data_IF_213084499606
#
_entry.id   IF_213084499606
#
_cell.length_a   1.000
_cell.length_b   1.000
_cell.length_c   1.000
_cell.angle_alpha   90.00
_cell.angle_beta   90.00
_cell.angle_gamma   90.00
#
_symmetry.space_group_name_H-M   'P 1'
#
loop_
_entity.id
_entity.type
_entity.pdbx_description
1 polymer ?
#
# COMPACT_ATOMS: atom_id res chain seq x y z
N UNK A 1 -60.77 20.56 15.21
CA UNK A 1 -59.59 21.30 14.75
C UNK A 1 -58.29 19.37 14.57
N UNK A 2 -57.87 18.95 13.20
CA UNK A 2 -57.42 17.49 13.33
C UNK A 2 -56.13 18.62 12.55
N UNK A 3 -55.18 18.15 13.41
CA UNK A 3 -53.32 18.55 13.30
C UNK A 3 -53.02 17.10 12.31
N UNK A 4 -52.54 17.64 11.15
CA UNK A 4 -51.89 16.84 10.16
C UNK A 4 -50.58 16.98 10.49
N UNK A 5 -50.05 15.97 11.17
CA UNK A 5 -48.34 16.01 11.22
C UNK A 5 -47.56 15.17 9.96
N UNK A 6 -47.05 16.25 8.93
CA UNK A 6 -46.61 15.74 8.00
C UNK A 6 -45.21 15.28 8.72
N UNK A 7 -44.56 13.63 8.59
CA UNK A 7 -43.33 13.15 8.93
C UNK A 7 -42.78 12.73 7.42
N UNK A 8 -42.13 13.81 7.37
CA UNK A 8 -40.84 13.48 6.18
C UNK A 8 -39.74 12.40 6.22
N UNK A 9 -39.91 11.91 5.78
CA UNK A 9 -38.76 10.75 5.23
C UNK A 9 -37.88 11.02 5.14
N UNK A 10 -36.74 11.24 5.42
CA UNK A 10 -35.67 11.98 4.91
C UNK A 10 -35.06 10.39 4.05
N UNK A 11 -34.97 9.57 3.06
CA UNK A 11 -34.48 8.64 2.42
C UNK A 11 -32.65 9.03 2.02
N UNK A 12 -32.69 8.72 3.27
CA UNK A 12 -30.97 8.48 3.20
C UNK A 12 -30.21 7.81 2.04
N UNK A 13 -30.00 8.07 1.04
CA UNK A 13 -29.46 7.31 -0.56
C UNK A 13 -28.25 6.60 0.11
N UNK A 14 -28.10 5.45 0.53
CA UNK A 14 -27.23 4.52 0.74
C UNK A 14 -25.92 4.19 -0.63
N UNK A 15 -24.78 5.39 -0.82
CA UNK A 15 -24.49 5.17 -2.26
C UNK A 15 -23.47 4.07 -1.98
N UNK A 16 -24.14 3.01 -2.10
CA UNK A 16 -23.28 1.47 -2.38
C UNK A 16 -21.73 1.42 -3.05
N UNK A 17 -20.79 1.40 -2.02
CA UNK A 17 -19.10 1.71 -2.38
C UNK A 17 -18.80 0.63 -3.62
N UNK A 18 -18.58 1.31 -4.91
CA UNK A 18 -18.21 0.22 -5.93
C UNK A 18 -16.58 -0.04 -5.97
N UNK A 19 -16.04 -1.47 -5.81
CA UNK A 19 -14.93 -1.09 -6.06
C UNK A 19 -14.74 -1.55 -7.54
N UNK A 20 -13.41 -0.65 -7.94
CA UNK A 20 -12.73 -0.70 -9.22
C UNK A 20 -11.07 -1.40 -9.14
N UNK A 21 -11.07 -2.38 -9.61
CA UNK A 21 -10.22 -3.42 -9.71
C UNK A 21 -8.97 -3.00 -10.13
N UNK A 22 -8.13 -2.50 -9.53
CA UNK A 22 -6.44 -1.97 -10.03
C UNK A 22 -5.56 -3.02 -11.06
N UNK A 23 -5.65 -3.64 -10.86
CA UNK A 23 -5.31 -5.45 -11.62
C UNK A 23 -6.17 -6.37 -11.77
N UNK A 24 -6.25 -6.84 -12.94
CA UNK A 24 -6.76 -7.84 -13.78
C UNK A 24 -6.78 -8.94 -13.74
N UNK A 25 -6.12 -9.42 -13.11
CA UNK A 25 -4.87 -10.36 -12.90
C UNK A 25 -4.06 -11.38 -14.16
N UNK A 26 -3.96 -10.37 -15.24
CA UNK A 26 -3.49 -10.52 -16.60
C UNK A 26 -2.53 -10.04 -17.03
N UNK A 27 -2.67 -8.91 -16.96
CA UNK A 27 -1.37 -7.47 -17.80
C UNK A 27 -1.43 -6.69 -17.05
N UNK A 28 -0.22 -5.66 -16.91
CA UNK A 28 0.18 -4.58 -16.11
C UNK A 28 -0.25 -3.45 -16.65
N UNK A 29 -1.46 -3.63 -17.46
CA UNK A 29 -2.24 -2.43 -18.26
C UNK A 29 -2.53 -1.40 -17.44
N UNK A 30 -2.30 -0.22 -16.93
CA UNK A 30 -2.26 0.83 -16.14
C UNK A 30 -0.94 1.17 -15.12
N UNK A 31 -0.52 0.21 -14.87
CA UNK A 31 0.96 0.38 -14.39
C UNK A 31 2.65 0.92 -15.04
N UNK A 32 3.33 1.42 -14.48
CA UNK A 32 4.32 1.91 -15.44
C UNK A 32 5.45 1.68 -13.99
N UNK A 33 6.83 0.89 -14.21
CA UNK A 33 8.03 0.84 -13.61
C UNK A 33 8.62 2.24 -13.70
N UNK A 34 9.12 2.52 -11.74
CA UNK A 34 9.38 3.76 -11.92
C UNK A 34 11.33 3.22 -10.94
N UNK A 35 11.61 4.27 -10.88
CA UNK A 35 13.33 3.88 -10.59
C UNK A 35 14.30 2.66 -10.92
N UNK A 36 14.30 1.53 -10.04
CA UNK A 36 15.04 0.57 -10.17
C UNK A 36 14.78 -0.08 -11.33
N UNK A 37 15.76 -1.60 -11.17
CA UNK A 37 15.45 -2.58 -12.13
C UNK A 37 15.10 -3.76 -11.82
N UNK A 38 14.69 -4.10 -10.59
CA UNK A 38 13.93 -5.32 -10.29
C UNK A 38 12.45 -5.39 -11.18
N UNK A 39 12.68 -6.90 -11.36
CA UNK A 39 11.46 -7.47 -12.27
C UNK A 39 10.16 -7.80 -11.83
N UNK A 40 8.93 -7.68 -12.45
CA UNK A 40 7.64 -7.54 -12.06
C UNK A 40 6.76 -8.94 -12.92
N UNK A 41 6.42 -9.89 -12.41
CA UNK A 41 6.00 -11.18 -13.49
C UNK A 41 4.53 -11.03 -12.78
N UNK A 42 3.71 -12.02 -13.43
CA UNK A 42 1.91 -12.00 -13.35
C UNK A 42 2.36 -13.72 -13.19
N UNK A 43 2.02 -14.05 -12.10
CA UNK A 43 2.15 -15.66 -11.54
C UNK A 43 0.98 -15.95 -11.30
N UNK A 44 -0.08 -17.02 -11.70
CA UNK A 44 -0.78 -17.33 -10.97
C UNK A 44 -2.48 -16.03 -10.42
N UNK A 45 -2.22 -15.07 -11.57
CA UNK A 45 -3.31 -14.13 -11.44
C UNK A 45 -2.64 -12.85 -10.06
N UNK A 46 -1.64 -13.34 -9.94
CA UNK A 46 -0.73 -11.93 -8.94
C UNK A 46 0.45 -11.86 -9.31
N UNK A 47 0.80 -10.31 -9.28
CA UNK A 47 2.01 -9.38 -9.47
C UNK A 47 2.94 -10.17 -8.82
N UNK A 48 4.05 -10.47 -9.05
CA UNK A 48 5.49 -11.13 -8.28
C UNK A 48 6.31 -9.94 -8.87
N UNK A 49 6.68 -9.49 -7.50
CA UNK A 49 8.00 -8.46 -7.73
C UNK A 49 9.15 -9.18 -7.61
N UNK A 50 10.47 -9.87 -7.90
CA UNK A 50 11.43 -10.21 -8.00
C UNK A 50 12.48 -9.35 -7.80
N UNK A 51 12.88 -9.98 -6.25
CA UNK A 51 14.37 -8.79 -5.00
C UNK A 51 15.36 -9.21 -6.62
N UNK A 52 16.16 -8.16 -6.91
CA UNK A 52 17.38 -8.01 -7.16
C UNK A 52 18.64 -7.29 -6.64
N UNK A 53 19.77 -8.03 -6.74
CA UNK A 53 21.14 -6.77 -6.35
C UNK A 53 21.60 -6.00 -7.40
N UNK A 54 22.32 -4.90 -6.66
CA UNK A 54 22.60 -3.67 -7.40
C UNK A 54 21.75 -2.81 -8.22
N UNK A 55 20.59 -2.92 -7.35
CA UNK A 55 19.79 -1.72 -7.81
C UNK A 55 18.82 -1.17 -6.76
N UNK A 56 18.56 0.21 -7.09
CA UNK A 56 17.64 0.80 -5.48
C UNK A 56 16.57 0.69 -5.93
N UNK A 57 15.63 0.78 -4.85
CA UNK A 57 13.86 0.24 -4.82
C UNK A 57 13.66 0.37 -6.20
N UNK A 58 12.79 -0.35 -6.27
CA UNK A 58 11.67 -0.32 -7.54
C UNK A 58 10.14 -0.80 -7.46
N UNK A 59 9.86 0.65 -8.43
CA UNK A 59 8.10 0.62 -7.87
C UNK A 59 7.27 -0.04 -9.00
N UNK A 60 6.57 -0.54 -9.30
CA UNK A 60 4.93 -0.82 -9.95
C UNK A 60 4.10 0.12 -9.44
N UNK A 61 4.31 1.61 -10.36
CA UNK A 61 3.18 2.53 -10.03
C UNK A 61 2.23 2.53 -11.10
N UNK A 62 0.53 2.98 -10.27
CA UNK A 62 -0.16 3.30 -11.15
C UNK A 62 -0.34 4.35 -12.10
N UNK A 63 -0.40 4.36 -12.92
CA UNK A 63 -0.31 5.27 -14.11
C UNK A 63 -1.36 6.85 -13.63
N UNK A 64 -2.23 6.43 -13.07
CA UNK A 64 -3.63 7.10 -12.15
C UNK A 64 -3.37 7.71 -11.37
N UNK A 65 -3.68 8.85 -10.60
CA UNK A 65 -2.94 9.65 -9.13
C UNK A 65 -4.75 9.34 -8.39
N UNK A 66 -4.23 9.32 -7.30
CA UNK A 66 -5.34 9.03 -6.46
C UNK A 66 -5.14 9.57 -5.10
N UNK A 67 -6.72 10.37 -4.75
CA UNK A 67 -7.22 11.23 -3.62
C UNK A 67 -7.51 10.47 -2.40
N UNK A 68 -8.73 10.50 -2.39
CA UNK A 68 -9.28 9.82 -1.41
C UNK A 68 -10.03 8.37 -2.02
N UNK A 69 -9.28 7.70 -1.30
CA UNK A 69 -9.58 5.88 -1.48
C UNK A 69 -9.56 5.23 -0.46
N UNK A 70 -9.82 4.12 -0.60
CA UNK A 70 -10.04 3.11 0.01
C UNK A 70 -9.53 2.06 -0.83
N UNK A 71 -7.96 1.27 -0.07
CA UNK A 71 -7.29 0.13 -0.95
C UNK A 71 -7.68 -1.18 -0.27
N UNK A 72 -7.55 -2.10 -1.25
CA UNK A 72 -7.89 -3.68 -0.52
C UNK A 72 -6.57 -4.24 -1.36
N UNK A 73 -5.86 -5.18 -0.61
CA UNK A 73 -5.22 -6.16 -1.32
C UNK A 73 -5.04 -6.93 -0.53
N UNK A 74 -4.37 -8.33 -1.24
CA UNK A 74 -3.49 -9.57 -0.72
C UNK A 74 -2.50 -9.49 -0.89
N UNK A 75 -1.65 -9.99 -0.12
CA UNK A 75 -0.08 -9.73 -0.18
C UNK A 75 0.58 -11.08 0.68
N UNK A 76 1.76 -11.60 0.07
CA UNK A 76 2.72 -12.82 0.73
C UNK A 76 3.56 -12.51 0.31
N UNK A 77 4.79 -12.29 1.17
CA UNK A 77 6.40 -12.02 0.85
C UNK A 77 7.18 -13.01 1.61
N UNK A 78 8.35 -13.33 0.73
CA UNK A 78 9.23 -14.27 1.60
C UNK A 78 10.21 -13.65 2.38
N UNK A 79 10.68 -14.65 3.77
CA UNK A 79 11.32 -14.31 4.81
C UNK A 79 12.37 -13.22 4.75
N UNK A 80 12.92 -12.70 5.01
CA UNK A 80 14.41 -11.72 4.78
C UNK A 80 14.15 -10.24 3.74
N UNK A 81 13.14 -10.46 3.10
CA UNK A 81 12.89 -9.21 2.20
C UNK A 81 12.02 -8.31 2.91
N UNK A 82 12.33 -7.27 2.55
CA UNK A 82 11.34 -5.63 3.30
C UNK A 82 10.32 -5.55 1.85
N UNK A 83 9.38 -4.93 1.87
CA UNK A 83 8.59 -4.27 0.92
C UNK A 83 7.72 -3.03 1.33
N UNK A 84 6.98 -2.73 0.52
CA UNK A 84 5.81 -2.13 1.22
C UNK A 84 4.81 -1.57 -0.25
N UNK A 85 3.59 -0.88 0.15
CA UNK A 85 2.73 0.10 -0.60
C UNK A 85 2.70 1.15 -0.74
N UNK A 86 3.17 1.86 -1.87
CA UNK A 86 3.52 3.36 -1.85
C UNK A 86 1.52 4.03 -1.91
N UNK A 87 1.32 5.08 -1.42
CA UNK A 87 0.35 5.75 -1.27
C UNK A 87 0.43 7.47 -1.13
N UNK A 88 -0.73 7.69 -2.32
CA UNK A 88 -0.54 9.22 -2.69
C UNK A 88 0.94 9.78 -2.65
N UNK A 89 1.87 9.01 -3.85
CA UNK A 89 3.27 9.60 -3.84
C UNK A 89 3.25 9.86 -5.13
N UNK A 90 4.96 10.31 -5.26
CA UNK A 90 5.29 11.71 -6.46
C UNK A 90 6.23 10.64 -6.69
N UNK A 91 6.71 10.91 -7.81
CA UNK A 91 7.69 10.52 -8.57
C UNK A 91 8.27 12.12 -9.13
N UNK A 92 8.96 13.29 -8.95
CA UNK A 92 8.97 14.45 -9.51
C UNK A 92 10.39 14.56 -9.98
N UNK A 93 10.72 14.87 -11.07
CA UNK A 93 12.21 15.25 -12.11
C UNK A 93 13.21 16.07 -11.44
N UNK A 94 12.44 17.34 -10.12
CA UNK A 94 13.62 18.07 -9.26
C UNK A 94 13.28 17.69 -8.05
N UNK A 95 12.79 16.48 -7.85
CA UNK A 95 13.05 15.74 -6.61
C UNK A 95 13.61 14.73 -6.42
N UNK A 96 15.05 14.55 -6.02
CA UNK A 96 16.12 13.39 -6.12
C UNK A 96 16.31 12.49 -7.78
N UNK A 97 15.88 13.46 -8.56
CA UNK A 97 16.26 12.76 -9.92
C UNK A 97 15.01 11.91 -10.22
N UNK A 98 13.87 12.35 -9.60
CA UNK A 98 12.67 11.49 -10.14
C UNK A 98 12.33 9.96 -8.69
N UNK A 99 13.18 10.12 -7.87
CA UNK A 99 13.21 9.26 -6.98
C UNK A 99 11.69 9.29 -6.38
N UNK A 100 11.19 8.00 -6.05
CA UNK A 100 9.88 7.94 -5.32
C UNK A 100 9.90 8.41 -4.07
N UNK A 101 8.86 9.28 -3.78
CA UNK A 101 8.49 9.52 -2.39
C UNK A 101 6.72 10.20 -1.39
N UNK A 102 6.71 9.71 -0.49
CA UNK A 102 5.95 9.71 -0.27
C UNK A 102 5.25 8.47 0.54
N UNK A 103 4.19 8.46 1.24
CA UNK A 103 3.22 7.69 2.51
C UNK A 103 3.91 6.37 1.51
N UNK A 104 3.92 5.40 2.45
CA UNK A 104 4.26 3.57 2.56
C UNK A 104 3.42 3.16 3.25
N UNK A 105 2.54 2.53 3.37
CA UNK A 105 2.23 1.22 3.83
C UNK A 105 3.18 0.38 3.76
N UNK A 106 3.60 -0.26 5.64
CA UNK A 106 4.81 -0.72 5.55
C UNK A 106 4.80 -2.61 5.02
N UNK A 107 5.60 -2.90 4.57
CA UNK A 107 5.45 -4.58 4.70
C UNK A 107 7.05 -5.42 5.03
N UNK A 108 6.86 -5.60 6.56
CA UNK A 108 8.27 -5.91 7.48
C UNK A 108 7.90 -7.70 8.02
N UNK A 109 8.38 -7.99 7.09
CA UNK A 109 8.77 -10.15 7.87
C UNK A 109 9.74 -10.12 8.92
N UNK A 110 10.54 -9.07 9.08
CA UNK A 110 11.43 -8.92 10.21
C UNK A 110 10.99 -9.40 11.31
N UNK A 111 11.83 -9.83 12.47
CA UNK A 111 11.58 -9.63 14.06
C UNK A 111 11.04 -8.42 14.63
N UNK A 112 11.08 -7.40 13.73
CA UNK A 112 10.99 -5.94 14.76
C UNK A 112 9.23 -5.60 14.46
N UNK A 113 8.85 -6.74 13.47
CA UNK A 113 7.19 -6.65 13.06
C UNK A 113 6.36 -5.44 12.78
N UNK A 114 6.99 -4.94 11.86
CA UNK A 114 6.28 -3.32 11.56
C UNK A 114 4.98 -3.21 10.40
N UNK A 115 4.77 -4.19 10.08
CA UNK A 115 4.10 -4.25 8.90
C UNK A 115 3.00 -3.93 9.02
N UNK A 116 2.18 -3.29 8.26
CA UNK A 116 0.97 -2.22 8.73
C UNK A 116 1.12 -0.80 9.14
N UNK A 117 2.43 -0.75 9.81
CA UNK A 117 2.94 1.01 9.95
C UNK A 117 2.90 1.41 8.67
N UNK A 118 3.31 3.39 9.12
CA UNK A 118 3.26 4.09 7.82
C UNK A 118 4.63 4.72 8.27
N UNK A 119 5.22 4.27 6.77
CA UNK A 119 6.63 4.58 6.00
C UNK A 119 6.37 6.04 5.55
N UNK A 120 7.29 7.35 5.67
CA UNK A 120 7.61 8.00 4.21
C UNK A 120 8.68 8.11 3.86
N UNK A 121 8.87 6.96 2.47
CA UNK A 121 9.94 6.96 1.83
C UNK A 121 10.01 8.29 0.93
N UNK A 122 11.54 8.22 1.00
CA UNK A 122 12.59 9.07 0.72
C UNK A 122 12.14 10.64 1.51
N UNK A 123 11.76 10.93 2.19
CA UNK A 123 11.12 12.00 3.04
C UNK A 123 11.42 12.05 4.34
N UNK A 124 10.74 11.82 5.35
CA UNK A 124 10.45 12.10 6.66
C UNK A 124 10.98 10.58 7.42
N UNK A 125 10.71 9.50 7.13
CA UNK A 125 11.21 8.40 7.55
C UNK A 125 9.77 7.59 8.38
N UNK A 126 9.93 7.27 9.46
CA UNK A 126 8.57 6.62 10.15
C UNK A 126 7.81 7.42 10.61
N UNK A 127 6.29 7.70 10.37
CA UNK A 127 5.24 8.63 10.52
C UNK A 127 4.54 7.64 11.92
N UNK A 128 4.83 6.24 11.60
CA UNK A 128 4.16 5.29 12.32
C UNK A 128 4.41 4.06 12.59
N UNK A 129 5.88 3.99 13.03
CA UNK A 129 6.25 2.57 13.69
C UNK A 129 4.99 1.49 14.52
N UNK A 130 4.91 0.63 14.36
CA UNK A 130 4.24 -0.62 14.68
C UNK A 130 4.64 -0.74 16.37
N UNK A 131 5.81 0.08 17.25
CA UNK A 131 5.88 0.48 18.23
C UNK A 131 5.15 0.91 19.23
N UNK A 132 4.19 1.77 18.86
CA UNK A 132 3.27 2.71 18.97
C UNK A 132 1.76 1.86 18.82
N UNK A 133 1.70 0.64 18.07
CA UNK A 133 0.62 -0.16 17.93
C UNK A 133 1.13 -1.60 18.46
N UNK A 134 1.77 -2.41 19.96
CA UNK A 134 2.51 -3.27 19.66
C UNK A 134 1.42 -5.18 19.56
N UNK A 135 0.16 -4.19 19.94
CA UNK A 135 -0.96 -5.19 19.51
C UNK A 135 -1.11 -5.92 18.37
N UNK A 136 -1.00 -5.08 17.42
CA UNK A 136 -0.58 -5.09 16.00
C UNK A 136 0.09 -6.00 15.37
N UNK A 137 1.37 -6.29 15.77
CA UNK A 137 2.35 -6.90 15.62
C UNK A 137 2.06 -8.43 14.86
N UNK A 138 1.68 -9.14 15.83
CA UNK A 138 1.03 -10.30 15.47
C UNK A 138 0.03 -10.16 14.02
N UNK A 139 -0.69 -9.23 13.32
CA UNK A 139 -1.27 -9.35 12.72
C UNK A 139 -0.79 -9.87 11.51
N UNK A 140 0.21 -9.79 11.17
CA UNK A 140 1.33 -10.27 9.72
C UNK A 140 1.57 -11.54 10.10
N UNK A 141 1.44 -12.46 8.98
CA UNK A 141 1.34 -14.19 9.09
C UNK A 141 2.92 -13.84 7.66
N UNK A 142 3.93 -14.53 8.29
CA UNK A 142 5.10 -14.80 7.48
C UNK A 142 4.82 -15.84 6.44
N UNK A 143 5.13 -16.35 5.34
CA UNK A 143 5.07 -16.99 4.66
C UNK A 143 3.13 -17.01 3.81
N UNK A 144 2.60 -16.46 4.10
CA UNK A 144 0.69 -16.73 3.87
C UNK A 144 0.02 -15.75 3.66
N UNK A 145 -0.34 -15.52 2.61
CA UNK A 145 -1.36 -14.37 1.99
C UNK A 145 -2.24 -13.93 3.18
N UNK A 146 -1.88 -12.73 3.13
CA UNK A 146 -2.31 -11.43 4.35
C UNK A 146 -3.19 -10.52 3.44
N UNK A 147 -4.28 -10.17 3.93
CA UNK A 147 -5.13 -9.14 3.47
C UNK A 147 -4.74 -7.71 4.10
N UNK A 148 -4.28 -7.02 3.35
CA UNK A 148 -4.90 -5.29 3.45
C UNK A 148 -5.82 -4.47 3.35
N UNK A 149 -5.80 -3.96 4.19
CA UNK A 149 -6.57 -2.25 4.12
C UNK A 149 -6.11 -1.01 4.48
N UNK A 150 -6.12 -0.40 3.76
CA UNK A 150 -5.68 1.18 3.26
C UNK A 150 -6.86 2.14 3.35
N UNK A 151 -7.33 3.36 4.05
CA UNK A 151 -8.16 4.19 4.24
C UNK A 151 -7.46 5.30 3.89
N UNK A 152 -7.58 5.97 3.13
CA UNK A 152 -6.44 7.17 2.94
C UNK A 152 -8.04 8.61 2.08
N UNK A 153 -8.84 9.05 3.47
CA UNK A 153 -9.78 9.86 3.41
C UNK A 153 -9.40 11.26 4.22
N UNK A 154 -9.37 12.32 3.20
CA UNK A 154 -9.23 13.76 3.67
C UNK A 154 -7.45 13.95 4.00
N UNK A 155 -7.28 13.99 5.34
CA UNK A 155 -6.07 13.86 6.15
C UNK A 155 -6.16 13.14 6.89
N UNK A 156 -6.59 11.69 6.71
CA UNK A 156 -6.71 10.47 7.74
C UNK A 156 -5.99 9.61 6.98
N UNK A 157 -5.06 9.18 7.05
CA UNK A 157 -4.62 8.09 6.45
C UNK A 157 -4.72 6.37 7.97
N UNK A 158 -5.31 5.35 7.55
CA UNK A 158 -5.36 4.69 8.28
C UNK A 158 -5.00 3.21 7.62
N UNK A 159 -4.70 2.20 8.61
CA UNK A 159 -4.14 1.02 8.01
C UNK A 159 -4.81 -0.57 8.87
N UNK A 160 -4.96 -1.46 8.08
CA UNK A 160 -5.29 -2.80 8.59
C UNK A 160 -4.84 -3.76 8.22
N UNK A 161 -4.13 -4.64 8.70
CA UNK A 161 -4.16 -6.75 8.42
C UNK A 161 -4.86 -7.48 8.73
N UNK A 162 -5.48 -8.41 8.21
CA UNK A 162 -6.04 -9.37 8.54
C UNK A 162 -6.94 -9.21 9.35
N UNK A 163 -7.98 -7.50 9.32
CA UNK A 163 -8.56 -7.24 9.79
C UNK A 163 -8.33 -6.59 11.38
N UNK A 164 -7.16 -6.33 11.72
CA UNK A 164 -6.29 -5.66 12.89
C UNK A 164 -6.05 -4.25 12.41
N UNK A 165 -6.50 -3.30 13.18
CA UNK A 165 -6.22 -2.03 13.29
C UNK A 165 -4.94 -2.00 13.33
N UNK A 166 -3.63 -1.10 12.22
CA UNK A 166 -2.12 -1.40 12.38
C UNK A 166 -1.80 0.04 12.58
N UNK A 167 -2.31 1.33 11.89
CA UNK A 167 -1.95 2.95 12.00
C UNK A 167 -2.64 3.79 11.45
N UNK A 168 -3.13 4.57 12.35
CA UNK A 168 -3.80 5.98 12.00
C UNK A 168 -3.09 7.19 12.12
N UNK A 169 -2.84 7.64 11.28
CA UNK A 169 -2.22 9.48 11.26
C UNK A 169 -2.97 10.09 10.44
N UNK A 170 -2.90 11.47 11.04
CA UNK A 170 -3.33 12.45 10.22
C UNK A 170 -2.12 13.46 9.61
N UNK A 171 -2.40 13.82 8.43
CA UNK A 171 -1.66 14.22 7.91
C UNK A 171 -1.58 15.06 6.13
N UNK A 172 -1.25 15.91 5.86
CA UNK A 172 -1.92 16.76 4.83
C UNK A 172 -0.49 16.86 3.92
N UNK A 173 1.15 16.43 3.64
CA UNK A 173 1.72 16.75 3.37
C UNK A 173 1.58 16.30 1.25
N UNK A 174 0.58 15.26 1.05
CA UNK A 174 0.58 14.95 0.23
C UNK A 174 -1.06 14.68 -0.24
N UNK A 175 -1.93 15.28 -0.67
CA UNK A 175 -3.35 14.73 -0.45
C UNK A 175 -3.94 13.86 -1.89
N UNK A 176 -2.53 13.62 -2.80
CA UNK A 176 -3.10 13.12 -3.67
C UNK A 176 -1.96 12.39 -4.65
N UNK A 177 -1.84 11.19 -4.88
CA UNK A 177 -0.38 10.91 -5.67
C UNK A 177 -0.71 9.06 -6.29
N UNK A 178 0.08 8.42 -6.84
CA UNK A 178 0.30 7.45 -7.09
C UNK A 178 -0.09 6.04 -6.33
N UNK A 179 -0.51 5.03 -6.87
CA UNK A 179 -0.30 4.21 -5.40
C UNK A 179 0.59 3.14 -6.44
N UNK A 180 1.43 2.40 -5.37
CA UNK A 180 2.65 1.86 -5.96
C UNK A 180 3.48 0.41 -5.07
N UNK A 181 3.54 -0.36 -5.83
CA UNK A 181 3.87 -1.97 -5.58
C UNK A 181 5.77 -1.53 -5.44
N UNK A 182 6.15 -1.92 -4.16
CA UNK A 182 7.96 -1.86 -4.27
C UNK A 182 8.36 -3.00 -3.93
N UNK A 183 9.57 -3.44 -4.66
CA UNK A 183 10.58 -4.19 -4.57
C UNK A 183 11.71 -3.23 -3.95
N UNK A 184 11.78 -3.53 -2.73
CA UNK A 184 12.90 -3.06 -2.27
C UNK A 184 14.51 -3.17 -2.51
N UNK A 185 15.22 -2.53 -2.62
CA UNK A 185 16.87 -2.71 -2.54
C UNK A 185 17.22 -3.85 -1.61
N UNK A 186 18.65 -4.65 -1.98
CA UNK A 186 18.37 -5.82 -1.35
C UNK A 186 20.17 -5.39 -1.24
N UNK A 187 20.56 -6.11 0.20
CA UNK A 187 22.64 -5.93 0.30
C UNK A 187 22.83 -7.10 0.20
N UNK A 188 22.11 -8.10 0.61
CA UNK A 188 22.91 -9.39 0.52
C UNK A 188 22.36 -10.28 -0.53
N UNK A 189 23.19 -11.13 -0.95
CA UNK A 189 23.33 -11.75 -2.26
C UNK A 189 22.03 -12.92 -2.18
N UNK A 190 22.04 -13.35 -0.73
CA UNK A 190 21.12 -14.84 -0.24
C UNK A 190 19.62 -14.27 -0.37
N UNK A 191 19.47 -12.90 -0.77
CA UNK A 191 18.09 -12.12 -1.00
C UNK A 191 17.70 -12.06 -2.50
N UNK A 192 19.00 -12.78 -3.03
CA UNK A 192 18.49 -12.28 -4.88
C UNK A 192 17.16 -13.44 -5.11
N UNK A 193 16.79 -12.75 -5.96
CA UNK A 193 14.99 -13.81 -6.30
C UNK A 193 14.33 -13.94 -6.01
N UNK A 194 14.38 -13.75 -4.32
CA UNK A 194 12.90 -13.60 -3.35
C UNK A 194 12.19 -12.99 -3.99
N UNK A 195 10.54 -13.27 -3.63
CA UNK A 195 9.74 -12.65 -4.09
C UNK A 195 8.96 -11.56 -2.67
N UNK A 196 7.77 -10.92 -3.17
CA UNK A 196 6.66 -10.00 -2.58
C UNK A 196 5.97 -10.23 -3.89
N UNK A 197 4.50 -10.57 -3.48
CA UNK A 197 3.34 -10.96 -4.25
C UNK A 197 1.76 -10.24 -4.22
N UNK A 198 1.15 -9.40 -4.81
CA UNK A 198 0.51 -9.07 -4.36
C UNK A 198 -0.98 -9.56 -5.64
N UNK A 199 -1.91 -9.80 -4.93
CA UNK A 199 -3.04 -9.91 -5.62
C UNK A 199 -4.81 -9.40 -5.09
N UNK A 200 -5.69 -9.15 -6.09
CA UNK A 200 -7.09 -8.96 -5.53
C UNK A 200 -7.20 -7.35 -5.18
N UNK A 201 -6.17 -6.59 -5.57
CA UNK A 201 -5.81 -5.43 -5.93
C UNK A 201 -7.10 -4.29 -6.50
#
# INVERSE_FOLDING_TARGET
NFLFTLLLFCAASLSAQTWEPLFNGKNLKGWKKLNGKAEYKIVDGAIVGISKMGTPNTFLATTKNYGDFILEFDFKIDDGLNSGVQLRSESKKDYQNGRVHGYQFEIDPSKRAWSGGIYDEARRNWLYPLALNPAAKTAFKNNAWNKARIEAIGNSIRTWINGVPCANIWDDMTPSGFIALQVQAIGNASEEGKTVSWKDI
#
